data_IF_319400282062
#
_entry.id   IF_319400282062
#
_cell.length_a   1.000
_cell.length_b   1.000
_cell.length_c   1.000
_cell.angle_alpha   90.00
_cell.angle_beta   90.00
_cell.angle_gamma   90.00
#
_symmetry.space_group_name_H-M   'P 1'
#
loop_
_entity.id
_entity.type
_entity.pdbx_description
1 polymer ?
#
# COMPACT_ATOMS: atom_id res chain seq x y z
N UNK A 1 -35.91 -52.18 -4.03
CA UNK A 1 -36.01 -50.84 -4.48
C UNK A 1 -34.61 -49.63 -4.82
N UNK A 2 -35.10 -48.38 -5.79
CA UNK A 2 -34.08 -47.92 -5.76
C UNK A 2 -33.21 -47.07 -5.05
N UNK A 3 -31.89 -47.18 -4.68
CA UNK A 3 -31.24 -45.93 -3.77
C UNK A 3 -31.05 -45.14 -4.46
N UNK A 4 -32.25 -43.69 -3.94
CA UNK A 4 -31.70 -42.57 -4.44
C UNK A 4 -29.98 -42.33 -3.95
N UNK A 5 -29.17 -41.52 -4.72
CA UNK A 5 -28.38 -40.89 -4.68
C UNK A 5 -28.07 -39.46 -4.59
N UNK A 6 -27.93 -39.32 -3.32
CA UNK A 6 -28.43 -37.73 -2.77
C UNK A 6 -27.29 -37.13 -3.64
N UNK A 7 -27.78 -35.78 -4.24
CA UNK A 7 -26.49 -35.23 -4.47
C UNK A 7 -26.19 -34.20 -4.34
N UNK A 8 -25.01 -34.50 -3.69
CA UNK A 8 -23.82 -33.52 -2.45
C UNK A 8 -24.01 -32.14 -3.78
N UNK A 9 -24.61 -31.05 -3.22
CA UNK A 9 -24.12 -29.56 -3.89
C UNK A 9 -22.78 -29.50 -3.82
N UNK A 10 -21.76 -29.96 -5.51
CA UNK A 10 -20.88 -29.37 -5.48
C UNK A 10 -21.07 -27.80 -6.11
N UNK A 11 -20.60 -27.03 -4.55
CA UNK A 11 -20.57 -25.69 -4.94
C UNK A 11 -19.40 -25.39 -6.10
N UNK A 12 -19.78 -24.64 -7.26
CA UNK A 12 -18.73 -24.50 -8.18
C UNK A 12 -18.13 -23.83 -8.16
N UNK A 13 -16.90 -23.80 -7.66
CA UNK A 13 -15.84 -22.57 -7.49
C UNK A 13 -15.63 -22.09 -8.66
N UNK A 14 -15.81 -20.94 -8.73
CA UNK A 14 -15.70 -20.15 -9.83
C UNK A 14 -14.06 -20.02 -10.70
N UNK A 15 -14.15 -19.97 -11.97
CA UNK A 15 -12.62 -19.96 -12.31
C UNK A 15 -11.95 -18.92 -11.40
N UNK A 16 -12.51 -17.74 -11.28
CA UNK A 16 -12.00 -16.74 -10.48
C UNK A 16 -11.45 -16.76 -8.65
N UNK A 17 -11.84 -17.85 -8.42
CA UNK A 17 -11.66 -18.68 -7.09
C UNK A 17 -10.55 -19.23 -7.32
N UNK A 18 -11.00 -20.29 -8.40
CA UNK A 18 -9.47 -21.16 -8.23
C UNK A 18 -8.76 -20.71 -8.83
N UNK A 19 -8.46 -19.24 -9.60
CA UNK A 19 -6.83 -18.85 -9.98
C UNK A 19 -6.39 -18.07 -9.12
N UNK A 20 -7.48 -17.16 -8.22
CA UNK A 20 -6.63 -16.50 -7.06
C UNK A 20 -6.04 -17.76 -6.02
N UNK A 21 -6.34 -18.81 -5.71
CA UNK A 21 -5.87 -19.85 -5.02
C UNK A 21 -4.24 -20.34 -5.56
N UNK A 22 -4.43 -20.39 -6.70
CA UNK A 22 -3.11 -20.68 -7.52
C UNK A 22 -2.24 -19.24 -7.37
N UNK A 23 -2.83 -18.26 -8.16
CA UNK A 23 -1.62 -17.18 -7.52
C UNK A 23 -1.38 -16.70 -5.69
N UNK A 24 -1.77 -17.41 -4.78
CA UNK A 24 -1.56 -17.42 -3.44
C UNK A 24 -2.12 -15.81 -3.16
N UNK A 25 -3.06 -15.48 -3.70
CA UNK A 25 -3.65 -14.01 -3.20
C UNK A 25 -4.56 -14.07 -2.53
N UNK A 26 -4.76 -13.40 -1.51
CA UNK A 26 -5.76 -13.60 -0.52
C UNK A 26 -6.82 -11.90 -0.33
N UNK A 27 -7.61 -11.98 -0.18
CA UNK A 27 -8.56 -10.97 0.53
C UNK A 27 -7.69 -10.42 1.89
N UNK A 28 -6.91 -8.93 1.55
CA UNK A 28 -6.40 -8.44 2.87
C UNK A 28 -6.98 -7.66 3.09
N UNK A 29 -7.55 -7.09 4.29
CA UNK A 29 -7.90 -5.74 4.82
C UNK A 29 -6.68 -4.47 5.19
N UNK A 30 -5.90 -4.22 4.28
CA UNK A 30 -5.23 -3.29 3.84
C UNK A 30 -5.14 -1.75 4.47
N UNK A 31 -4.42 -0.70 5.27
CA UNK A 31 -5.07 0.20 5.68
C UNK A 31 -4.69 1.08 5.00
N UNK A 32 -5.54 1.84 4.52
CA UNK A 32 -5.90 3.25 3.33
C UNK A 32 -6.20 4.41 3.95
N UNK A 33 -5.68 5.62 4.08
CA UNK A 33 -5.78 6.58 4.18
C UNK A 33 -7.46 7.17 4.33
N UNK A 34 -7.59 8.07 5.17
CA UNK A 34 -9.21 8.32 4.88
C UNK A 34 -9.05 9.76 5.27
N UNK A 35 -10.14 10.83 4.31
CA UNK A 35 -10.10 12.42 4.73
C UNK A 35 -11.38 12.21 5.22
N UNK A 36 -10.82 13.13 6.43
CA UNK A 36 -11.94 13.50 7.63
C UNK A 36 -12.78 14.67 7.65
N UNK A 37 -13.44 14.79 7.99
CA UNK A 37 -14.89 16.51 7.81
C UNK A 37 -15.15 16.44 9.22
N UNK A 38 -15.06 17.95 9.59
CA UNK A 38 -15.40 18.58 10.79
C UNK A 38 -17.08 17.88 11.22
N UNK A 39 -17.98 18.74 12.08
CA UNK A 39 -19.33 18.15 12.15
C UNK A 39 -20.46 19.37 11.37
N UNK A 40 -19.59 20.45 10.43
CA UNK A 40 -20.04 21.00 9.78
C UNK A 40 -19.69 20.89 8.19
N UNK A 41 -19.22 19.87 7.97
CA UNK A 41 -18.62 18.92 6.33
C UNK A 41 -17.52 19.80 6.01
N UNK A 42 -17.04 20.92 6.61
CA UNK A 42 -15.59 21.00 6.21
C UNK A 42 -14.13 20.46 6.18
N UNK A 43 -13.93 19.97 5.09
CA UNK A 43 -12.46 19.77 5.11
C UNK A 43 -11.44 19.29 6.18
N UNK A 44 -11.50 18.85 6.61
CA UNK A 44 -9.61 18.91 7.76
C UNK A 44 -8.65 17.99 7.35
N UNK A 45 -7.56 19.09 7.06
CA UNK A 45 -6.80 19.11 6.00
C UNK A 45 -5.70 17.83 6.87
N UNK A 46 -5.59 16.83 5.67
CA UNK A 46 -5.25 15.44 5.79
C UNK A 46 -3.10 16.03 5.83
N UNK A 47 -3.00 15.38 7.38
CA UNK A 47 -2.00 15.39 7.82
C UNK A 47 -0.77 13.67 7.14
N UNK A 48 -0.37 13.66 6.21
CA UNK A 48 0.58 12.33 6.08
C UNK A 48 1.44 11.85 6.80
N UNK A 49 1.32 10.92 7.82
CA UNK A 49 2.37 10.04 8.20
C UNK A 49 3.79 10.32 7.73
N UNK A 50 4.99 10.55 8.18
CA UNK A 50 6.06 10.55 7.47
C UNK A 50 6.52 9.16 7.74
N UNK A 51 7.56 9.13 6.25
CA UNK A 51 8.02 7.93 6.15
C UNK A 51 8.99 7.37 7.39
N UNK A 52 8.81 6.10 8.29
CA UNK A 52 9.45 6.01 9.55
C UNK A 52 11.18 5.50 9.32
N UNK A 53 11.59 5.28 8.09
CA UNK A 53 12.53 4.84 7.81
C UNK A 53 13.54 6.29 7.90
N UNK A 54 13.28 7.77 6.96
CA UNK A 54 13.78 8.38 7.02
C UNK A 54 13.13 9.70 8.05
N UNK A 55 12.46 9.87 8.52
CA UNK A 55 11.63 10.33 9.88
C UNK A 55 12.31 10.13 11.38
N UNK A 56 12.51 8.51 11.58
CA UNK A 56 13.80 8.38 12.83
C UNK A 56 15.06 7.65 12.63
N UNK A 57 15.81 8.20 11.42
CA UNK A 57 16.94 7.52 11.44
C UNK A 57 17.62 6.74 12.00
N UNK A 58 18.48 5.46 11.90
CA UNK A 58 19.62 5.36 12.95
C UNK A 58 20.38 5.76 13.26
N UNK A 59 21.57 6.07 14.17
CA UNK A 59 22.69 6.67 14.18
C UNK A 59 23.45 5.97 13.13
N UNK A 60 24.63 6.85 12.25
CA UNK A 60 24.96 5.72 10.97
C UNK A 60 26.70 6.47 11.50
N UNK A 61 27.52 5.75 11.39
CA UNK A 61 28.62 6.22 11.56
C UNK A 61 29.51 6.65 10.16
N UNK A 62 30.15 7.84 10.68
CA UNK A 62 31.12 8.60 9.36
C UNK A 62 31.63 7.53 8.43
N UNK A 63 32.22 6.95 9.02
CA UNK A 63 32.99 5.47 8.14
C UNK A 63 32.07 4.59 7.27
N UNK A 64 31.02 4.49 7.76
CA UNK A 64 30.13 3.56 6.97
C UNK A 64 29.36 4.57 5.91
N UNK A 65 28.83 5.33 6.21
CA UNK A 65 28.72 6.35 5.40
C UNK A 65 29.14 6.64 3.89
N UNK A 66 30.57 6.76 4.00
CA UNK A 66 31.92 6.93 3.52
C UNK A 66 31.71 5.54 2.17
N UNK A 67 31.96 4.29 3.48
CA UNK A 67 32.01 3.02 2.15
C UNK A 67 30.59 3.12 1.61
N UNK A 68 29.53 3.44 2.17
CA UNK A 68 28.11 2.87 1.47
C UNK A 68 27.80 3.88 0.50
N UNK A 69 28.65 5.20 -0.39
CA UNK A 69 28.69 6.21 -0.77
C UNK A 69 29.91 5.48 -2.36
N UNK A 70 31.11 5.33 -1.46
CA UNK A 70 31.87 4.57 -2.29
C UNK A 70 31.51 3.51 -2.95
N UNK A 71 30.46 2.34 -2.46
CA UNK A 71 30.09 0.88 -2.89
C UNK A 71 28.98 1.15 -3.75
N UNK A 72 28.20 2.20 -3.66
CA UNK A 72 27.08 2.54 -4.67
C UNK A 72 27.31 3.65 -5.88
N UNK A 73 28.85 4.28 -5.47
CA UNK A 73 28.96 4.75 -6.88
C UNK A 73 29.59 3.72 -7.92
N UNK A 74 30.57 2.62 -6.88
CA UNK A 74 30.38 1.71 -8.38
C UNK A 74 30.10 0.66 -8.42
N UNK A 75 28.42 0.49 -8.13
CA UNK A 75 27.27 -0.02 -8.44
C UNK A 75 26.97 0.84 -9.56
N UNK A 76 27.01 2.04 -9.58
CA UNK A 76 26.67 2.75 -10.56
C UNK A 76 26.81 2.96 -11.63
N UNK A 77 28.76 2.91 -11.72
CA UNK A 77 29.59 2.64 -12.73
C UNK A 77 29.47 0.73 -13.26
N UNK A 78 28.95 0.06 -12.82
CA UNK A 78 28.57 -1.23 -13.63
C UNK A 78 29.69 -2.07 -13.05
N UNK A 79 30.30 -1.71 -12.34
CA UNK A 79 31.51 -2.70 -10.78
C UNK A 79 30.67 -3.39 -10.07
N UNK A 80 29.76 -3.95 -10.33
CA UNK A 80 28.87 -4.64 -9.87
C UNK A 80 29.80 -6.01 -8.83
N UNK A 81 31.05 -6.60 -9.19
CA UNK A 81 31.95 -7.37 -8.63
C UNK A 81 32.29 -6.36 -7.21
N UNK A 82 32.81 -5.48 -7.61
CA UNK A 82 33.50 -4.47 -6.42
C UNK A 82 32.84 -3.82 -5.65
N UNK A 83 31.48 -3.58 -6.05
CA UNK A 83 30.28 -3.04 -5.35
C UNK A 83 29.76 -4.32 -4.28
N UNK A 84 29.72 -5.20 -4.80
CA UNK A 84 28.97 -6.51 -4.01
C UNK A 84 30.50 -6.93 -2.90
N UNK A 85 31.39 -6.77 -3.27
CA UNK A 85 32.15 -7.13 -2.12
C UNK A 85 32.57 -6.23 -1.19
N UNK A 86 32.69 -4.60 -1.15
CA UNK A 86 31.66 -3.56 -0.60
C UNK A 86 30.82 -3.84 0.74
N UNK A 87 29.59 -4.30 -0.12
CA UNK A 87 28.40 -4.18 0.68
C UNK A 87 28.77 -5.36 1.59
N UNK A 88 29.14 -6.21 1.22
CA UNK A 88 29.01 -7.40 1.77
C UNK A 88 30.20 -7.49 3.47
N UNK A 89 31.25 -7.16 2.98
CA UNK A 89 32.38 -6.61 4.02
C UNK A 89 31.23 -5.31 5.13
N UNK A 90 30.21 -4.47 4.68
CA UNK A 90 29.31 -3.48 5.08
C UNK A 90 28.57 -4.61 5.95
N UNK A 91 28.15 -5.33 5.80
CA UNK A 91 27.30 -5.77 6.31
C UNK A 91 27.28 -6.99 7.62
N UNK A 92 29.11 -7.40 7.96
CA UNK A 92 29.47 -8.17 8.87
C UNK A 92 30.08 -6.80 9.67
N UNK A 93 30.55 -6.19 8.86
CA UNK A 93 31.19 -4.50 9.84
C UNK A 93 30.24 -3.94 10.56
N UNK A 94 28.75 -3.71 10.06
CA UNK A 94 28.12 -2.67 10.37
C UNK A 94 26.13 -3.47 10.37
N UNK A 95 25.81 -4.30 10.79
CA UNK A 95 24.95 -5.88 10.77
C UNK A 95 23.71 -4.86 11.31
N UNK A 96 23.60 -3.69 11.69
CA UNK A 96 22.24 -2.62 12.07
C UNK A 96 22.21 -2.42 10.82
N UNK A 97 22.50 -1.81 9.67
CA UNK A 97 22.58 -1.19 8.92
C UNK A 97 21.98 -2.21 7.53
N UNK A 98 20.37 -1.67 7.49
CA UNK A 98 19.84 -2.61 6.45
C UNK A 98 20.22 -2.16 4.67
N UNK A 99 20.77 -0.87 4.25
CA UNK A 99 20.80 -0.34 2.89
C UNK A 99 21.82 -0.99 2.56
N UNK A 100 23.00 -1.61 3.05
CA UNK A 100 23.78 -2.59 2.53
C UNK A 100 23.43 -4.09 1.91
N UNK A 101 22.39 -4.79 2.46
CA UNK A 101 21.05 -5.91 1.90
C UNK A 101 20.06 -5.28 0.94
N UNK A 102 19.67 -3.91 1.34
CA UNK A 102 18.98 -3.45 -0.03
C UNK A 102 19.89 -3.52 -1.43
N UNK A 103 21.32 -3.07 -1.27
CA UNK A 103 22.23 -2.90 -2.71
C UNK A 103 22.44 -4.48 -3.10
N UNK A 104 23.34 -5.42 -2.19
CA UNK A 104 22.63 -6.37 -2.19
C UNK A 104 22.15 -7.08 -3.48
N UNK A 105 21.04 -6.91 -2.74
CA UNK A 105 19.82 -7.15 -3.71
C UNK A 105 19.63 -6.92 -4.70
N UNK A 106 20.06 -5.54 -5.25
CA UNK A 106 20.10 -4.62 -6.53
C UNK A 106 20.86 -4.90 -7.22
N UNK A 107 22.16 -5.50 -7.04
CA UNK A 107 22.96 -6.14 -7.62
C UNK A 107 22.73 -7.52 -7.72
N UNK A 108 21.91 -8.52 -7.19
CA UNK A 108 21.56 -10.28 -7.65
C UNK A 108 20.61 -9.78 -8.62
N UNK A 109 19.74 -8.66 -8.39
CA UNK A 109 18.52 -8.28 -9.52
C UNK A 109 19.20 -7.64 -11.00
N UNK A 110 20.02 -7.28 -11.14
CA UNK A 110 21.27 -7.18 -12.35
C UNK A 110 21.37 -8.48 -12.69
N UNK A 111 21.99 -9.21 -12.31
CA UNK A 111 22.50 -10.21 -12.78
C UNK A 111 21.70 -11.73 -12.71
N UNK A 112 20.30 -11.06 -12.92
CA UNK A 112 19.01 -11.58 -12.68
C UNK A 112 19.32 -13.15 -12.39
N UNK A 113 19.66 -13.09 -10.67
CA UNK A 113 19.56 -14.13 -9.84
C UNK A 113 18.61 -13.62 -8.65
N UNK A 114 17.45 -13.81 -9.14
CA UNK A 114 16.23 -13.22 -8.32
C UNK A 114 15.95 -13.89 -7.17
N UNK A 115 16.09 -15.23 -6.95
CA UNK A 115 16.04 -15.88 -5.46
C UNK A 115 17.07 -15.31 -4.77
N UNK A 116 18.27 -15.04 -5.54
CA UNK A 116 19.52 -14.72 -4.10
C UNK A 116 18.97 -12.88 -4.03
N UNK A 117 18.00 -12.36 -4.64
CA UNK A 117 17.71 -10.76 -4.64
C UNK A 117 16.68 -10.54 -3.44
N UNK A 118 16.27 -12.13 -3.33
CA UNK A 118 14.29 -11.93 -2.53
C UNK A 118 15.04 -12.36 -0.89
N UNK A 119 16.60 -13.14 -1.62
CA UNK A 119 17.35 -13.39 0.51
C UNK A 119 17.97 -12.29 1.24
N UNK A 120 18.67 -10.96 -0.04
CA UNK A 120 18.83 -10.47 0.57
C UNK A 120 18.14 -9.26 0.70
N UNK A 121 16.67 -8.83 0.08
CA UNK A 121 15.53 -7.90 0.51
C UNK A 121 15.06 -7.96 1.97
N UNK A 122 14.70 -9.76 1.87
CA UNK A 122 14.25 -10.18 3.29
C UNK A 122 14.89 -10.01 4.55
N UNK A 123 16.31 -10.30 4.17
CA UNK A 123 17.89 -9.66 5.21
C UNK A 123 17.36 -8.59 5.58
N UNK A 124 17.33 -7.30 4.68
CA UNK A 124 17.42 -6.27 4.52
C UNK A 124 16.04 -5.66 5.90
N UNK A 125 14.61 -6.32 5.68
CA UNK A 125 13.66 -5.84 6.25
C UNK A 125 13.81 -6.68 7.71
N UNK A 126 14.46 -7.83 8.13
CA UNK A 126 14.69 -7.70 9.01
C UNK A 126 15.71 -7.29 9.84
N UNK A 127 16.58 -6.49 9.32
CA UNK A 127 17.39 -6.29 10.02
C UNK A 127 17.03 -4.41 10.26
N UNK A 128 16.20 -3.76 9.27
CA UNK A 128 15.15 -2.85 10.00
C UNK A 128 14.00 -2.68 9.29
N UNK A 129 13.33 -3.56 9.82
CA UNK A 129 11.42 -2.98 9.67
C UNK A 129 11.08 -1.95 9.22
N UNK A 130 11.68 -0.98 9.58
CA UNK A 130 11.06 0.54 8.81
C UNK A 130 11.75 0.73 7.71
N UNK A 131 12.40 0.06 7.04
CA UNK A 131 13.29 0.12 5.57
C UNK A 131 11.82 -0.13 4.49
N UNK A 132 11.40 0.63 4.45
CA UNK A 132 9.83 0.41 3.69
C UNK A 132 9.67 0.29 2.16
N UNK A 133 11.37 0.64 1.38
CA UNK A 133 11.92 0.78 0.05
C UNK A 133 11.89 -1.06 0.10
N UNK A 134 12.65 -1.66 1.18
CA UNK A 134 13.20 -3.04 1.16
C UNK A 134 11.85 -3.83 0.39
N UNK A 135 10.47 -3.69 1.17
CA UNK A 135 9.47 -4.39 1.45
C UNK A 135 8.77 -3.69 -0.34
N UNK A 136 9.09 -3.09 -0.72
CA UNK A 136 8.88 -2.57 -2.27
C UNK A 136 9.85 -3.16 -3.36
N UNK A 137 11.23 -3.35 -2.68
CA UNK A 137 12.13 -3.81 -3.70
C UNK A 137 11.58 -5.83 -3.84
N UNK A 138 11.33 -5.64 -2.97
CA UNK A 138 11.05 -7.66 -2.24
C UNK A 138 10.06 -7.58 -3.08
N UNK A 139 9.04 -6.44 -3.19
CA UNK A 139 7.49 -7.29 -4.06
C UNK A 139 7.53 -7.04 -5.22
N UNK A 140 8.22 -6.05 -5.97
CA UNK A 140 8.81 -5.98 -7.33
C UNK A 140 9.30 -7.26 -8.18
N UNK A 141 10.40 -7.92 -6.99
CA UNK A 141 11.37 -9.01 -7.55
C UNK A 141 10.42 -9.90 -7.44
N UNK A 142 9.19 -10.62 -6.48
CA UNK A 142 8.27 -11.48 -6.99
C UNK A 142 7.24 -11.23 -7.59
N UNK A 143 6.50 -10.28 -7.75
CA UNK A 143 5.98 -10.05 -8.85
C UNK A 143 6.57 -10.13 -10.47
N UNK A 144 7.62 -9.78 -10.86
CA UNK A 144 7.99 -10.21 -11.66
C UNK A 144 8.83 -11.57 -12.19
N UNK A 145 8.79 -13.14 -10.73
CA UNK A 145 8.99 -14.08 -10.64
C UNK A 145 7.34 -15.01 -11.04
N UNK A 146 6.18 -13.89 -10.93
CA UNK A 146 5.17 -14.60 -10.93
C UNK A 146 4.58 -15.24 -9.29
N UNK A 147 5.43 -14.37 -8.50
CA UNK A 147 4.54 -14.91 -7.21
C UNK A 147 4.19 -13.76 -6.88
N UNK A 148 2.87 -13.96 -7.06
CA UNK A 148 1.73 -12.64 -6.80
C UNK A 148 1.31 -12.72 -5.63
N UNK A 149 0.97 -13.77 -4.72
CA UNK A 149 0.71 -14.03 -3.36
C UNK A 149 1.47 -12.92 -2.30
N UNK A 150 3.44 -13.71 -2.55
CA UNK A 150 4.43 -12.81 -1.87
C UNK A 150 4.29 -11.81 -2.35
N UNK A 151 4.26 -11.15 -3.32
CA UNK A 151 4.23 -9.50 -3.79
C UNK A 151 3.53 -8.58 -3.05
N UNK A 152 1.99 -9.52 -3.31
CA UNK A 152 1.00 -8.88 -1.82
C UNK A 152 1.12 -8.75 -0.71
N UNK A 153 1.78 -9.29 -0.37
CA UNK A 153 2.08 -10.13 1.22
C UNK A 153 3.22 -8.81 1.32
N UNK A 154 3.94 -8.26 0.74
CA UNK A 154 4.99 -7.33 0.67
C UNK A 154 5.05 -6.39 0.69
N UNK A 155 4.23 -6.13 -0.16
CA UNK A 155 3.10 -4.15 0.02
C UNK A 155 2.52 -4.32 0.46
N UNK A 156 1.99 -5.07 1.14
CA UNK A 156 1.11 -5.02 2.46
C UNK A 156 2.19 -4.80 4.06
N UNK A 157 2.89 -5.81 4.06
CA UNK A 157 3.71 -5.29 5.38
C UNK A 157 4.24 -4.22 4.87
N UNK A 158 4.18 -3.61 3.78
CA UNK A 158 5.08 -1.96 3.72
C UNK A 158 4.13 -0.56 3.88
N UNK A 159 3.06 -1.31 3.75
CA UNK A 159 1.74 -0.13 4.00
C UNK A 159 1.41 -0.51 5.70
N UNK A 160 1.49 -1.70 6.49
CA UNK A 160 1.43 -1.76 7.62
C UNK A 160 2.53 -1.11 8.39
N UNK A 161 3.72 -0.71 8.04
CA UNK A 161 4.87 -0.14 8.72
C UNK A 161 4.63 1.28 8.41
N UNK A 162 4.28 2.00 7.16
CA UNK A 162 3.84 3.12 6.90
C UNK A 162 2.52 3.25 5.85
N UNK A 163 1.28 3.65 6.82
CA UNK A 163 0.18 3.58 5.69
C UNK A 163 -0.04 4.77 4.35
N UNK A 164 0.33 5.70 4.40
CA UNK A 164 0.29 6.84 3.45
C UNK A 164 1.51 6.61 2.57
N UNK A 165 2.39 5.23 2.45
CA UNK A 165 3.27 5.15 1.57
C UNK A 165 2.80 5.14 -0.33
N UNK A 166 2.75 6.23 -0.97
CA UNK A 166 2.27 6.43 -2.18
C UNK A 166 2.32 4.98 -2.80
N UNK A 167 3.73 4.78 -3.16
CA UNK A 167 4.23 3.89 -3.78
C UNK A 167 4.56 2.63 -3.45
N UNK A 168 3.85 2.15 -2.39
CA UNK A 168 3.27 0.38 -1.60
C UNK A 168 1.36 0.57 -2.63
N UNK A 169 0.65 1.66 -2.30
CA UNK A 169 -0.54 1.63 -2.98
C UNK A 169 -0.54 1.60 -4.51
N UNK A 170 0.79 2.36 -4.75
CA UNK A 170 0.64 1.77 -6.29
C UNK A 170 0.29 0.72 -6.81
N UNK A 171 1.95 -0.06 -6.69
CA UNK A 171 2.09 -1.07 -6.38
C UNK A 171 1.31 -2.47 -6.33
N UNK A 172 0.32 -2.22 -5.20
CA UNK A 172 -0.72 -3.01 -5.13
C UNK A 172 -2.10 -2.72 -6.02
N UNK A 173 -2.07 -1.70 -6.13
CA UNK A 173 -3.19 -1.38 -7.50
C UNK A 173 -2.69 -2.22 -8.66
N UNK A 174 -1.33 -2.04 -9.10
CA UNK A 174 -0.87 -2.11 -10.62
C UNK A 174 -1.19 -3.87 -10.30
N UNK A 175 -0.52 -4.56 -8.92
CA UNK A 175 -0.34 -5.84 -9.06
C UNK A 175 -2.27 -6.50 -9.21
N UNK A 176 -2.90 -5.87 -8.72
CA UNK A 176 -4.52 -6.44 -8.37
C UNK A 176 -5.12 -5.98 -9.65
N UNK A 177 -4.82 -4.85 -10.43
CA UNK A 177 -5.40 -4.86 -11.96
C UNK A 177 -4.52 -5.91 -12.73
N UNK A 178 -3.41 -5.67 -13.03
CA UNK A 178 -2.86 -6.06 -14.05
C UNK A 178 -2.38 -7.35 -14.32
N UNK A 179 -2.43 -8.44 -13.15
CA UNK A 179 -1.97 -9.46 -12.68
C UNK A 179 -2.99 -10.56 -12.21
N UNK A 180 -3.77 -10.27 -11.26
CA UNK A 180 -4.25 -10.87 -10.46
C UNK A 180 -6.09 -10.58 -10.82
N UNK A 181 -6.54 -9.49 -11.74
CA UNK A 181 -8.14 -9.15 -12.27
C UNK A 181 -8.64 -8.97 -10.55
N UNK A 182 -8.42 -8.10 -9.96
CA UNK A 182 -9.09 -7.58 -8.56
C UNK A 182 -9.39 -6.45 -8.99
N UNK A 183 -10.11 -5.56 -9.52
CA UNK A 183 -10.35 -4.54 -9.98
C UNK A 183 -10.74 -3.45 -8.94
N UNK A 184 -11.67 -4.02 -8.38
CA UNK A 184 -11.96 -3.41 -6.95
C UNK A 184 -10.60 -3.19 -6.15
N UNK A 185 -9.94 -4.26 -5.52
CA UNK A 185 -8.60 -3.59 -4.91
C UNK A 185 -8.45 -3.11 -5.68
N UNK A 186 -8.16 -3.08 -6.40
CA UNK A 186 -6.80 -2.02 -7.76
C UNK A 186 -7.51 -0.38 -7.53
N UNK A 187 -8.47 -0.53 -7.81
CA UNK A 187 -9.56 0.82 -6.98
C UNK A 187 -9.37 1.86 -5.73
N UNK A 188 -9.50 0.35 -4.87
CA UNK A 188 -9.02 1.38 -3.63
C UNK A 188 -7.73 2.06 -3.04
N UNK A 189 -6.53 0.81 -4.26
CA UNK A 189 -5.23 1.58 -3.79
C UNK A 189 -4.76 2.78 -5.01
N UNK A 190 -5.20 2.48 -5.90
CA UNK A 190 -5.40 3.79 -6.69
C UNK A 190 -5.75 5.25 -6.45
N UNK A 191 -6.53 4.75 -5.94
CA UNK A 191 -7.70 6.04 -4.96
C UNK A 191 -6.27 6.64 -4.21
N UNK A 192 -6.30 5.44 -3.05
CA UNK A 192 -4.95 6.34 -1.99
C UNK A 192 -3.71 6.45 -2.49
N UNK A 193 -3.37 6.21 -3.35
CA UNK A 193 -2.16 6.90 -4.04
C UNK A 193 -2.67 7.81 -4.74
N UNK A 194 -3.25 8.48 -5.57
CA UNK A 194 -4.11 9.52 -6.40
C UNK A 194 -4.22 10.85 -5.13
N UNK A 195 -4.91 10.01 -4.31
CA UNK A 195 -5.29 11.10 -2.73
C UNK A 195 -3.65 11.53 -2.34
N UNK A 196 -2.73 10.57 -1.97
CA UNK A 196 -1.92 10.96 -1.24
C UNK A 196 -0.23 11.28 -1.98
N UNK A 197 -0.60 11.64 -3.58
CA UNK A 197 0.70 12.20 -4.61
C UNK A 197 0.03 13.42 -5.15
N UNK A 198 -0.90 13.42 -4.83
CA UNK A 198 -1.59 14.70 -5.19
C UNK A 198 -1.12 14.83 -6.29
N UNK A 199 -0.66 16.17 -7.27
CA UNK A 199 -0.02 16.63 -8.34
C UNK A 199 0.62 15.53 -9.30
N UNK A 200 1.54 14.89 -8.39
CA UNK A 200 1.97 13.81 -8.77
C UNK A 200 1.52 12.43 -9.75
N UNK A 201 0.44 12.43 -8.98
CA UNK A 201 -0.29 11.30 -9.29
C UNK A 201 -1.62 11.34 -10.72
N UNK A 202 -1.49 12.64 -11.15
CA UNK A 202 -2.10 12.95 -12.42
C UNK A 202 -2.09 11.97 -13.59
N UNK A 203 -1.43 11.26 -13.86
CA UNK A 203 -0.86 10.46 -15.14
C UNK A 203 -1.11 8.75 -14.52
N UNK A 204 -1.44 8.62 -13.11
CA UNK A 204 -2.57 7.79 -12.75
C UNK A 204 -3.88 7.48 -12.63
N UNK A 205 -4.22 9.16 -12.49
CA UNK A 205 -6.01 9.47 -12.69
C UNK A 205 -6.71 8.79 -14.04
N UNK A 206 -6.13 8.59 -14.91
CA UNK A 206 -6.35 7.79 -15.97
C UNK A 206 -6.50 6.26 -15.57
N UNK A 207 -5.99 5.43 -15.02
CA UNK A 207 -6.46 4.16 -14.46
C UNK A 207 -7.12 4.24 -13.45
N UNK A 208 -7.31 5.47 -12.88
CA UNK A 208 -8.50 5.41 -11.62
C UNK A 208 -9.58 5.41 -12.13
N UNK A 209 -9.80 6.52 -13.04
CA UNK A 209 -11.25 6.44 -13.76
C UNK A 209 -11.26 5.18 -14.88
N UNK A 210 -10.52 4.40 -15.45
CA UNK A 210 -10.63 3.30 -16.59
C UNK A 210 -11.46 2.07 -15.56
N UNK A 211 -10.61 2.28 -14.15
CA UNK A 211 -10.69 1.13 -13.18
C UNK A 211 -12.17 1.37 -12.43
N UNK A 212 -12.72 2.36 -12.40
CA UNK A 212 -14.18 2.92 -11.79
C UNK A 212 -15.11 2.54 -13.22
N UNK A 213 -14.53 2.66 -13.85
CA UNK A 213 -15.53 2.72 -15.71
C UNK A 213 -15.57 0.55 -15.33
N UNK A 214 -15.01 -0.04 -15.11
CA UNK A 214 -15.13 -1.41 -15.10
C UNK A 214 -15.40 -1.82 -13.86
N UNK A 215 -15.58 -1.26 -12.56
CA UNK A 215 -16.42 -1.35 -11.38
C UNK A 215 -17.50 -1.25 -11.29
N UNK A 216 -18.22 0.14 -12.09
CA UNK A 216 -18.78 0.70 -11.89
C UNK A 216 -19.14 1.68 -10.24
N UNK A 217 -18.44 1.43 -9.23
CA UNK A 217 -18.37 1.93 -8.23
C UNK A 217 -17.47 3.67 -8.28
N UNK A 218 -18.08 4.20 -7.99
CA UNK A 218 -18.24 5.83 -8.12
C UNK A 218 -17.97 6.76 -7.01
N UNK A 219 -18.04 6.25 -5.50
CA UNK A 219 -17.76 6.51 -4.21
C UNK A 219 -16.25 6.49 -4.86
N UNK A 220 -15.26 7.86 -4.02
CA UNK A 220 -14.47 6.89 -3.69
C UNK A 220 -14.17 6.47 -2.28
N UNK A 221 -13.27 5.61 -2.13
CA UNK A 221 -13.03 4.73 -0.69
C UNK A 221 -11.89 5.70 0.18
N UNK A 222 -11.48 6.65 -0.34
CA UNK A 222 -10.85 7.66 0.65
C UNK A 222 -11.55 9.19 1.19
N UNK A 223 -11.89 9.34 0.26
CA UNK A 223 -12.73 10.71 0.26
C UNK A 223 -14.06 10.88 -0.13
N UNK A 224 -14.80 10.62 0.85
CA UNK A 224 -16.43 10.76 0.62
C UNK A 224 -16.79 11.91 1.83
N UNK A 225 -16.96 13.03 1.21
CA UNK A 225 -18.24 14.31 1.82
C UNK A 225 -19.14 13.72 2.49
N UNK A 226 -19.81 14.00 3.71
CA UNK A 226 -21.10 13.66 4.17
C UNK A 226 -22.26 14.43 3.42
N UNK A 227 -23.43 13.59 3.45
CA UNK A 227 -24.65 13.75 2.21
C UNK A 227 -24.93 15.21 2.41
N UNK A 228 -25.32 14.72 4.16
CA UNK A 228 -26.37 15.95 5.20
C UNK A 228 -25.43 16.68 6.07
N UNK A 229 -26.14 17.78 5.89
CA UNK A 229 -25.83 18.06 7.65
C UNK A 229 -27.50 18.57 8.43
N UNK A 230 -27.09 17.88 9.59
CA UNK A 230 -28.12 18.28 10.43
C UNK A 230 -27.57 18.80 11.11
N UNK A 231 -28.47 20.21 10.93
CA UNK A 231 -28.05 21.62 11.64
C UNK A 231 -28.98 21.42 13.17
N UNK A 232 -28.59 20.98 14.05
CA UNK A 232 -28.90 20.72 15.41
C UNK A 232 -28.72 22.52 15.81
N UNK A 233 -29.96 23.04 15.64
CA UNK A 233 -30.10 24.29 16.20
C UNK A 233 -30.00 24.18 17.69
N UNK A 234 -28.96 24.64 18.42
CA UNK A 234 -28.63 24.78 19.97
C UNK A 234 -29.72 25.80 20.41
N UNK A 235 -30.83 25.46 20.65
CA UNK A 235 -31.48 26.58 21.63
C UNK A 235 -30.64 27.42 22.67
N UNK A 236 -30.11 28.65 22.71
CA UNK A 236 -29.68 28.94 23.74
C UNK A 236 -30.37 28.88 24.96
N UNK A 237 -29.85 28.63 26.01
CA UNK A 237 -30.49 28.96 27.44
C UNK A 237 -30.67 30.18 27.55
N UNK A 238 -31.97 30.66 27.80
CA UNK A 238 -32.88 32.25 28.27
C UNK A 238 -33.78 32.80 27.48
N UNK A 239 -34.79 31.91 27.39
CA UNK A 239 -36.09 32.63 28.02
C UNK A 239 -36.97 31.64 28.59
N UNK A 240 -37.39 31.69 29.76
CA UNK A 240 -38.59 31.07 30.40
C UNK A 240 -39.70 31.26 30.13
N UNK A 241 -40.79 31.01 29.12
CA UNK A 241 -42.03 31.21 28.74
C UNK A 241 -42.37 31.03 27.77
N UNK A 242 -43.39 30.01 27.83
CA UNK A 242 -44.29 29.22 27.01
C UNK A 242 -44.13 28.01 25.97
N UNK A 243 -44.42 27.29 26.08
CA UNK A 243 -44.42 25.65 25.11
C UNK A 243 -45.23 26.11 24.21
N UNK A 244 -44.30 25.62 22.91
CA UNK A 244 -44.71 25.35 22.12
C UNK A 244 -43.93 23.94 21.13
N UNK A 245 -44.72 22.99 20.57
CA UNK A 245 -44.05 21.96 19.75
C UNK A 245 -42.90 22.43 18.98
N UNK A 246 -42.19 21.82 19.21
CA UNK A 246 -40.91 22.34 18.11
C UNK A 246 -41.52 20.97 16.46
N UNK A 247 -41.77 21.14 15.31
CA UNK A 247 -42.01 19.92 13.89
C UNK A 247 -40.21 20.19 13.86
N UNK A 248 -40.21 18.65 13.93
CA UNK A 248 -38.93 18.55 12.84
C UNK A 248 -39.48 18.16 11.53
N UNK A 249 -39.01 19.02 10.09
CA UNK A 249 -39.63 19.19 8.93
C UNK A 249 -37.57 18.32 8.66
N UNK A 250 -38.24 17.47 7.84
CA UNK A 250 -37.19 16.26 6.99
C UNK A 250 -37.08 17.19 5.69
N UNK A 251 -36.72 18.22 5.10
CA UNK A 251 -36.94 18.44 3.51
C UNK A 251 -35.83 16.96 2.96
N UNK A 252 -36.61 16.31 2.12
CA UNK A 252 -35.98 15.45 0.85
C UNK A 252 -36.17 16.44 -0.14
N UNK A 253 -34.51 16.27 -1.15
CA UNK A 253 -34.50 16.95 -1.77
C UNK A 253 -34.88 15.92 -2.83
N UNK A 254 -35.92 15.67 -3.91
CA UNK A 254 -35.81 15.12 -5.46
C UNK A 254 -34.17 15.42 -6.07
#
# INVERSE_FOLDING_TARGET
GPVQRQASDVESDSPVKEQKQRMGVRTLNTPLPKQAYDSKGVKIAYVPQPNPYTHKPRSVKPEARSAFVAASSMFQQGNLKGARAKFREMTEKYPSLSGPWVKLGAIAEKEEKYEEAVKHYRKATSVNRNNVNAYIALGLVQRRRGEFGAAQASYSEALEVWRDFPEAHLNLAILYDLYVNQPEQAQNHFDAYYFLAGKKGIKVHKWLVEVKRRTGIERSFIDNPPKEFVVVEVEKPGDAGAADTASVQAKSAQ
#
